data_IF_882205065781
#
_entry.id   IF_882205065781
#
_cell.length_a   1.000
_cell.length_b   1.000
_cell.length_c   1.000
_cell.angle_alpha   90.00
_cell.angle_beta   90.00
_cell.angle_gamma   90.00
#
_symmetry.space_group_name_H-M   'P 1'
#
loop_
_entity.id
_entity.type
_entity.pdbx_description
1 polymer ?
#
# COMPACT_ATOMS: atom_id res chain seq x y z
N UNK A 1 -6.06 2.81 -30.40
CA UNK A 1 -6.70 2.20 -29.29
C UNK A 1 -5.41 2.36 -28.69
N UNK A 2 -5.12 3.44 -27.60
CA UNK A 2 -4.19 3.46 -26.82
C UNK A 2 -3.83 3.85 -25.50
N UNK A 3 -3.14 4.62 -25.05
CA UNK A 3 -3.24 5.44 -23.65
C UNK A 3 -4.27 5.85 -22.80
N UNK A 4 -5.32 6.12 -23.84
CA UNK A 4 -6.34 6.59 -23.57
C UNK A 4 -7.61 5.30 -22.71
N UNK A 5 -7.25 3.79 -22.56
CA UNK A 5 -7.49 2.84 -22.33
C UNK A 5 -7.44 2.64 -20.62
N UNK A 6 -6.16 3.12 -20.44
CA UNK A 6 -5.37 3.24 -18.70
C UNK A 6 -6.10 4.42 -18.15
N UNK A 7 -6.69 5.23 -18.87
CA UNK A 7 -7.67 6.39 -18.06
C UNK A 7 -8.89 6.01 -17.49
N UNK A 8 -9.88 4.97 -17.57
CA UNK A 8 -10.41 4.46 -17.29
C UNK A 8 -10.27 3.78 -16.02
N UNK A 9 -9.05 3.39 -16.02
CA UNK A 9 -8.62 2.54 -14.44
C UNK A 9 -7.92 3.90 -13.54
N UNK A 10 -7.66 4.95 -14.03
CA UNK A 10 -7.32 5.52 -12.69
C UNK A 10 -8.30 5.83 -11.67
N UNK A 11 -9.44 5.92 -11.58
CA UNK A 11 -10.32 5.55 -9.94
C UNK A 11 -9.80 4.45 -9.08
N UNK A 12 -9.29 3.47 -9.99
CA UNK A 12 -9.45 2.08 -9.20
C UNK A 12 -7.39 1.92 -8.91
N UNK A 13 -6.81 2.58 -9.58
CA UNK A 13 -5.48 2.92 -9.03
C UNK A 13 -5.36 3.65 -8.25
N UNK A 14 -5.90 4.43 -8.21
CA UNK A 14 -5.70 5.78 -6.87
C UNK A 14 -6.34 5.22 -5.74
N UNK A 15 -7.32 4.40 -5.41
CA UNK A 15 -7.95 3.88 -4.45
C UNK A 15 -7.07 2.85 -4.00
N UNK A 16 -6.54 1.95 -4.66
CA UNK A 16 -5.71 1.26 -4.66
C UNK A 16 -4.11 1.99 -3.92
N UNK A 17 -3.79 3.00 -4.09
CA UNK A 17 -2.68 3.99 -4.15
C UNK A 17 -2.51 4.35 -2.64
N UNK A 18 -4.13 4.51 -2.61
CA UNK A 18 -4.52 6.02 -1.15
C UNK A 18 -4.01 4.10 -0.09
N UNK A 19 -4.94 3.26 -0.52
CA UNK A 19 -4.54 2.21 0.78
C UNK A 19 -3.16 2.06 1.07
N UNK A 20 -2.56 1.45 0.01
CA UNK A 20 -1.12 1.08 -0.53
C UNK A 20 0.05 2.39 0.66
N UNK A 21 -0.45 3.51 0.14
CA UNK A 21 0.66 4.22 0.69
C UNK A 21 -0.13 4.76 2.12
N UNK A 22 -1.33 5.17 2.58
CA UNK A 22 -1.82 5.48 3.56
C UNK A 22 -2.19 7.15 3.46
N UNK A 23 -1.37 8.13 2.32
CA UNK A 23 -1.40 9.60 1.87
C UNK A 23 -1.96 9.79 0.89
N UNK A 24 -2.49 10.70 0.88
CA UNK A 24 -3.44 10.77 -0.19
C UNK A 24 -1.94 11.49 -1.67
N UNK A 25 -1.48 12.34 -1.23
CA UNK A 25 -0.40 13.22 -2.09
C UNK A 25 0.54 11.99 -2.41
N UNK A 26 1.36 11.18 -1.71
CA UNK A 26 1.68 10.09 -2.36
C UNK A 26 1.14 9.16 -3.25
N UNK A 27 -0.41 8.93 -2.99
CA UNK A 27 -0.74 7.70 -4.11
C UNK A 27 -0.99 8.70 -5.01
N UNK A 28 -1.42 10.07 -5.40
CA UNK A 28 -1.59 10.57 -6.49
C UNK A 28 -0.48 10.66 -7.33
N UNK A 29 1.17 10.83 -6.04
CA UNK A 29 2.07 10.88 -7.63
C UNK A 29 2.51 9.73 -7.96
N UNK A 30 2.42 8.50 -7.25
CA UNK A 30 2.37 7.07 -7.59
C UNK A 30 1.42 6.42 -8.48
N UNK A 31 0.46 7.29 -8.48
CA UNK A 31 -0.89 6.84 -9.49
C UNK A 31 -0.29 7.54 -11.03
N UNK A 32 0.54 8.74 -10.82
CA UNK A 32 1.24 9.52 -11.95
C UNK A 32 2.39 9.36 -12.54
N UNK A 33 3.22 8.50 -11.62
CA UNK A 33 4.03 8.12 -11.91
C UNK A 33 3.90 6.19 -13.06
N UNK A 34 3.08 6.07 -12.34
CA UNK A 34 2.09 4.66 -12.77
C UNK A 34 2.06 4.89 -14.61
N UNK A 35 1.25 5.89 -14.86
CA UNK A 35 0.54 5.79 -16.03
C UNK A 35 1.79 6.22 -17.38
N UNK A 36 2.45 7.35 -16.63
CA UNK A 36 4.15 8.12 -17.29
C UNK A 36 4.96 6.93 -17.50
N UNK A 37 4.79 5.90 -16.41
CA UNK A 37 5.72 4.33 -16.73
C UNK A 37 4.81 3.61 -18.34
N UNK A 38 4.03 3.41 -17.93
CA UNK A 38 2.56 3.29 -18.73
C UNK A 38 2.64 3.47 -20.04
N UNK A 39 2.62 4.49 -20.53
CA UNK A 39 3.16 5.21 -21.90
C UNK A 39 4.43 4.91 -22.52
N UNK A 40 4.99 5.29 -22.02
CA UNK A 40 6.47 4.59 -21.80
C UNK A 40 6.96 3.26 -22.37
N UNK A 41 5.97 2.32 -21.91
CA UNK A 41 6.24 0.63 -22.12
C UNK A 41 5.49 0.37 -22.65
N UNK A 42 4.20 1.31 -23.10
CA UNK A 42 2.60 0.72 -23.98
C UNK A 42 2.96 -0.35 -25.12
N UNK A 43 4.30 -0.55 -26.11
CA UNK A 43 4.38 -1.09 -26.65
C UNK A 43 5.09 -2.74 -26.20
N UNK A 44 5.15 -2.62 -24.49
CA UNK A 44 5.12 -3.87 -23.80
C UNK A 44 3.92 -4.75 -23.62
N UNK A 45 3.05 -4.02 -23.54
CA UNK A 45 1.66 -4.40 -23.18
C UNK A 45 1.02 -5.40 -24.36
N UNK A 46 0.82 -6.66 -23.70
CA UNK A 46 0.33 -7.39 -25.18
C UNK A 46 -1.58 -7.12 -25.07
N UNK A 47 -1.65 -6.91 -26.32
CA UNK A 47 -3.58 -6.88 -26.32
C UNK A 47 -4.28 -8.16 -25.80
N UNK A 48 -4.69 -8.37 -24.98
CA UNK A 48 -5.72 -10.05 -24.36
C UNK A 48 -5.24 -9.76 -23.15
N UNK A 49 -4.04 -9.64 -22.86
CA UNK A 49 -3.85 -9.19 -21.10
C UNK A 49 -4.98 -8.51 -20.59
N UNK A 50 -5.14 -8.56 -19.17
CA UNK A 50 -6.14 -7.79 -18.64
C UNK A 50 -4.80 -6.36 -18.60
N UNK A 51 -5.40 -5.46 -18.72
CA UNK A 51 -4.74 -3.89 -18.67
C UNK A 51 -4.60 -3.74 -17.05
N UNK A 52 -5.09 -3.75 -16.06
CA UNK A 52 -5.39 -3.41 -15.17
C UNK A 52 -4.31 -4.24 -14.43
N UNK A 53 -4.30 -5.24 -14.62
CA UNK A 53 -3.35 -6.09 -13.60
C UNK A 53 -1.63 -6.01 -14.57
N UNK A 54 -1.90 -5.50 -15.69
CA UNK A 54 -0.19 -4.58 -15.87
C UNK A 54 -0.19 -3.20 -15.35
N UNK A 55 -0.90 -2.32 -14.86
CA UNK A 55 -0.51 -1.00 -15.01
C UNK A 55 -0.26 -1.33 -13.02
N UNK A 56 -1.36 -2.42 -12.23
CA UNK A 56 -0.96 -3.08 -10.60
C UNK A 56 0.31 -3.36 -10.65
N UNK A 57 1.19 -4.50 -12.16
CA UNK A 57 2.15 -4.61 -11.54
C UNK A 57 3.25 -3.76 -12.01
N UNK A 58 3.06 -2.63 -12.94
CA UNK A 58 3.93 -1.28 -13.10
C UNK A 58 3.90 -0.28 -11.86
N UNK A 59 2.76 -0.29 -10.96
CA UNK A 59 2.92 0.60 -9.44
C UNK A 59 3.35 -0.35 -8.26
N UNK A 60 3.32 -1.43 -8.40
CA UNK A 60 4.03 -2.19 -7.53
C UNK A 60 5.75 -2.02 -7.52
N UNK A 61 6.39 -2.31 -9.23
CA UNK A 61 7.77 -1.73 -9.33
C UNK A 61 7.95 -0.41 -9.00
N UNK A 62 7.20 0.40 -9.13
CA UNK A 62 7.18 1.93 -8.65
C UNK A 62 7.69 2.14 -7.41
N UNK A 63 6.58 1.19 -6.54
CA UNK A 63 6.67 1.42 -5.39
C UNK A 63 7.61 0.97 -4.18
N UNK A 64 7.88 -0.21 -4.95
CA UNK A 64 9.52 -1.25 -4.45
C UNK A 64 10.50 -0.13 -4.61
N UNK A 65 10.25 0.65 -5.52
CA UNK A 65 12.04 1.49 -5.99
C UNK A 65 11.65 2.56 -4.89
N UNK A 66 10.34 3.15 -4.96
CA UNK A 66 10.60 4.18 -3.65
C UNK A 66 10.78 4.16 -2.26
N UNK A 67 10.03 3.05 -2.20
CA UNK A 67 10.49 2.05 -0.11
C UNK A 67 12.03 1.86 -0.28
N UNK A 68 12.59 1.34 -1.49
CA UNK A 68 13.74 0.83 -1.46
C UNK A 68 14.94 2.42 -1.00
N UNK A 69 14.41 3.66 -2.19
CA UNK A 69 15.28 4.79 -2.39
C UNK A 69 15.19 5.82 -0.68
N UNK A 70 13.79 4.86 -0.42
CA UNK A 70 13.80 5.65 1.34
C UNK A 70 14.64 5.44 2.78
N UNK A 71 14.72 3.92 2.43
CA UNK A 71 15.42 3.06 3.59
C UNK A 71 16.90 3.60 3.37
N UNK A 72 17.38 3.68 1.85
CA UNK A 72 19.20 4.33 1.68
C UNK A 72 19.13 5.48 2.22
N UNK A 73 18.13 6.90 2.44
CA UNK A 73 18.45 7.67 2.63
C UNK A 73 18.37 8.22 4.57
N UNK A 74 17.00 6.90 4.66
CA UNK A 74 17.70 7.26 6.30
C UNK A 74 18.48 5.92 6.93
N UNK A 75 20.12 5.22 6.36
CA UNK A 75 20.86 5.02 6.85
C UNK A 75 20.21 3.59 7.55
N UNK A 76 18.94 3.06 7.29
CA UNK A 76 18.65 1.38 8.04
C UNK A 76 18.48 0.89 6.94
N UNK A 77 19.83 -0.44 7.14
CA UNK A 77 20.02 -1.51 6.22
C UNK A 77 18.81 -2.92 6.81
N UNK A 78 18.65 -3.02 5.79
CA UNK A 78 17.57 -4.97 6.04
C UNK A 78 17.58 -4.98 7.17
N UNK A 79 15.82 -5.49 7.40
CA UNK A 79 15.20 -6.52 7.45
C UNK A 79 13.65 -6.18 8.05
N UNK A 80 13.09 -7.49 8.13
CA UNK A 80 11.68 -7.48 7.41
C UNK A 80 10.39 -6.72 8.93
N UNK A 81 11.11 -5.69 9.68
CA UNK A 81 10.36 -4.79 10.71
C UNK A 81 10.37 -3.56 10.52
N UNK A 82 9.60 -3.02 10.75
CA UNK A 82 8.75 -1.64 10.94
C UNK A 82 8.59 -0.83 9.71
N UNK A 83 6.98 -0.68 9.23
CA UNK A 83 6.37 0.50 9.08
C UNK A 83 6.72 1.32 9.49
N UNK A 84 7.59 2.35 10.19
CA UNK A 84 6.79 3.73 10.64
C UNK A 84 6.42 4.59 9.31
N UNK A 85 4.91 4.33 9.64
CA UNK A 85 4.45 5.40 8.60
C UNK A 85 4.21 6.70 9.92
N UNK A 86 4.95 7.91 9.34
CA UNK A 86 4.59 9.37 10.15
C UNK A 86 3.01 9.52 10.83
N UNK A 87 2.67 9.90 11.95
CA UNK A 87 1.79 9.85 12.44
C UNK A 87 0.72 11.08 12.13
N UNK A 88 0.19 11.13 11.85
CA UNK A 88 -0.61 12.91 11.67
C UNK A 88 -1.74 11.85 12.78
N UNK A 89 -1.37 13.36 14.32
CA UNK A 89 -2.31 13.23 15.27
C UNK A 89 -3.99 13.57 15.21
N UNK A 90 -4.02 14.04 14.56
CA UNK A 90 -5.39 14.73 14.34
C UNK A 90 -6.33 14.31 13.59
N UNK A 91 -7.16 13.35 13.85
CA UNK A 91 -8.84 12.82 13.51
C UNK A 91 -9.42 11.65 14.28
N UNK A 92 -9.98 12.28 15.10
CA UNK A 92 -10.92 11.47 16.25
C UNK A 92 -12.19 11.14 15.23
N UNK A 93 -12.34 10.32 13.68
CA UNK A 93 -13.42 9.74 13.45
C UNK A 93 -13.45 7.93 12.98
N UNK A 94 -14.01 7.72 14.17
CA UNK A 94 -14.31 5.98 14.09
C UNK A 94 -13.73 5.13 13.00
N UNK A 95 -14.13 3.78 13.15
CA UNK A 95 -13.47 2.37 12.41
C UNK A 95 -13.25 2.55 11.55
N UNK A 96 -12.83 3.40 10.36
CA UNK A 96 -12.74 4.21 9.26
C UNK A 96 -10.97 4.29 9.40
N UNK A 97 -10.64 5.00 10.25
CA UNK A 97 -9.15 5.54 10.72
C UNK A 97 -8.39 4.39 11.48
N UNK A 98 -9.20 3.49 12.30
CA UNK A 98 -8.51 2.50 12.84
C UNK A 98 -8.04 1.48 11.85
N UNK A 99 -8.83 0.86 10.77
CA UNK A 99 -8.62 0.25 9.96
C UNK A 99 -7.43 1.08 8.49
N UNK A 100 -7.24 2.25 8.39
CA UNK A 100 -6.30 2.81 7.49
C UNK A 100 -4.87 3.02 8.60
N UNK A 101 -4.84 3.12 9.78
CA UNK A 101 -3.93 2.69 10.76
C UNK A 101 -3.14 1.41 10.58
N UNK A 102 -4.36 0.46 10.87
CA UNK A 102 -4.34 -1.16 11.00
C UNK A 102 -2.96 -1.19 9.59
N UNK A 103 -3.90 -0.96 8.70
CA UNK A 103 -3.13 -1.61 6.99
C UNK A 103 -1.58 -0.89 7.19
N UNK A 104 -1.43 0.42 7.70
CA UNK A 104 -0.62 1.41 7.75
C UNK A 104 0.46 0.95 8.41
N UNK A 105 0.30 0.33 9.52
CA UNK A 105 1.49 -0.50 10.14
C UNK A 105 1.37 -2.00 9.83
N UNK A 106 1.14 -2.32 8.77
CA UNK A 106 1.42 -3.56 7.94
C UNK A 106 2.75 -3.25 7.32
N UNK A 107 3.54 -4.44 7.41
CA UNK A 107 4.72 -4.01 6.64
C UNK A 107 4.73 -4.24 4.54
N UNK A 108 5.24 -3.61 3.70
CA UNK A 108 5.14 -3.24 2.52
C UNK A 108 4.36 -4.60 1.97
N UNK A 109 5.30 -5.55 1.70
CA UNK A 109 4.89 -7.02 1.23
C UNK A 109 3.29 -7.76 1.43
N UNK A 110 3.10 -7.46 2.68
CA UNK A 110 2.03 -7.91 3.58
C UNK A 110 1.00 -7.30 3.24
N UNK A 111 0.78 -5.82 3.39
CA UNK A 111 -0.23 -4.90 2.57
C UNK A 111 -0.73 -4.87 1.04
N UNK A 112 0.47 -5.03 0.32
CA UNK A 112 0.11 -5.35 -1.20
C UNK A 112 -0.74 -6.70 -1.01
N UNK A 113 -0.07 -7.79 -0.72
CA UNK A 113 -0.28 -9.12 -1.34
C UNK A 113 -1.84 -9.12 -0.58
N UNK A 114 -2.38 -8.41 0.89
CA UNK A 114 -4.18 -7.87 1.42
C UNK A 114 -4.51 -7.35 0.51
N UNK A 115 -4.22 -6.06 0.08
CA UNK A 115 -4.85 -5.34 -0.92
C UNK A 115 -5.14 -6.02 -2.15
N UNK A 116 -4.32 -6.61 -2.98
CA UNK A 116 -4.66 -7.44 -4.33
C UNK A 116 -5.86 -8.84 -4.02
N UNK A 117 -5.45 -9.25 -2.91
CA UNK A 117 -6.59 -10.31 -2.80
C UNK A 117 -7.87 -9.92 -2.28
N UNK A 118 -7.82 -9.14 -1.01
CA UNK A 118 -8.65 -8.54 -0.50
C UNK A 118 -9.48 -7.63 -0.76
N UNK A 119 -9.07 -6.34 -1.47
CA UNK A 119 -9.98 -5.66 -1.88
C UNK A 119 -9.85 -5.35 -3.64
N UNK A 120 -9.31 -6.20 -4.05
CA UNK A 120 -9.04 -5.90 -5.62
C UNK A 120 -9.48 -7.30 -6.48
N UNK A 121 -10.02 -8.41 -5.17
CA UNK A 121 -10.31 -9.40 -5.48
C UNK A 121 -9.32 -10.62 -6.66
N UNK A 122 -8.29 -10.23 -6.54
CA UNK A 122 -7.60 -11.01 -7.51
C UNK A 122 -7.01 -12.48 -6.88
N UNK A 123 -7.18 -13.46 -7.83
CA UNK A 123 -6.71 -14.63 -7.41
C UNK A 123 -5.30 -14.54 -7.11
N UNK A 124 -4.74 -15.91 -6.22
CA UNK A 124 -3.36 -15.95 -6.01
C UNK A 124 -2.54 -15.93 -7.10
N UNK A 125 -2.89 -16.83 -7.78
CA UNK A 125 -2.26 -17.19 -8.95
C UNK A 125 -2.23 -15.30 -9.75
N UNK A 126 -2.83 -14.69 -9.84
CA UNK A 126 -2.66 -13.23 -10.59
C UNK A 126 -1.90 -12.45 -9.87
N UNK A 127 -2.31 -12.38 -8.16
CA UNK A 127 -0.98 -12.02 -7.67
C UNK A 127 0.05 -11.90 -7.42
N UNK A 128 0.26 -13.15 -7.76
CA UNK A 128 1.72 -13.80 -8.18
C UNK A 128 2.17 -13.40 -8.82
N UNK A 129 1.65 -13.65 -10.65
CA UNK A 129 2.49 -12.53 -11.16
C UNK A 129 2.01 -10.80 -10.99
N UNK A 130 1.66 -10.53 -10.74
CA UNK A 130 1.30 -8.89 -10.43
C UNK A 130 2.76 -8.48 -9.50
N UNK A 131 2.57 -9.48 -8.49
CA UNK A 131 4.04 -8.87 -7.35
C UNK A 131 5.54 -10.20 -7.87
N UNK A 132 5.52 -10.29 -9.09
CA UNK A 132 6.67 -11.31 -9.34
C UNK A 132 7.23 -11.89 -8.27
N UNK A 133 6.48 -12.66 -7.73
CA UNK A 133 6.48 -13.93 -6.34
C UNK A 133 5.84 -15.37 -6.60
N UNK A 134 6.46 -16.12 -6.03
CA UNK A 134 5.55 -17.47 -6.12
C UNK A 134 4.69 -17.25 -5.43
N UNK A 135 3.50 -18.22 -6.02
CA UNK A 135 1.89 -18.34 -5.22
C UNK A 135 2.05 -18.27 -3.91
N UNK A 136 3.26 -19.57 -3.22
CA UNK A 136 3.24 -20.02 -1.85
C UNK A 136 4.09 -18.35 -1.06
N UNK A 137 4.45 -18.11 -1.65
CA UNK A 137 4.66 -16.50 -0.86
C UNK A 137 3.64 -15.36 -0.71
N UNK A 138 2.68 -15.51 -1.44
CA UNK A 138 1.41 -14.78 -1.61
C UNK A 138 0.43 -15.85 -0.24
N UNK A 139 0.65 -16.52 -0.39
CA UNK A 139 -0.57 -17.26 0.45
C UNK A 139 0.48 -16.83 1.66
N UNK A 140 1.24 -17.08 2.10
CA UNK A 140 2.30 -16.89 3.47
C UNK A 140 2.08 -15.94 3.97
N UNK A 141 2.28 -14.49 2.70
CA UNK A 141 2.42 -13.76 2.93
C UNK A 141 0.84 -13.09 3.80
N UNK A 142 -0.18 -13.68 3.06
CA UNK A 142 -1.67 -13.46 2.99
C UNK A 142 -2.06 -13.70 4.59
N UNK A 143 -1.71 -14.72 4.98
CA UNK A 143 -1.93 -15.33 6.17
C UNK A 143 -1.25 -14.51 7.17
N UNK A 144 -0.37 -14.67 6.94
CA UNK A 144 0.59 -13.51 8.26
C UNK A 144 -0.32 -11.84 8.24
N UNK A 145 -0.66 -11.38 6.88
CA UNK A 145 -1.30 -9.79 7.00
C UNK A 145 -2.54 -10.30 7.37
N UNK A 146 -3.55 -11.14 7.36
CA UNK A 146 -4.46 -11.25 8.14
C UNK A 146 -4.24 -11.53 9.56
N UNK A 147 -3.37 -12.19 10.39
CA UNK A 147 -3.11 -12.46 11.62
C UNK A 147 -2.83 -11.02 12.11
N UNK A 148 -1.57 -10.46 11.53
CA UNK A 148 -1.22 -9.19 12.07
C UNK A 148 -1.92 -7.87 11.95
N UNK A 149 -3.15 -7.88 11.11
CA UNK A 149 -4.14 -6.94 11.01
C UNK A 149 -5.10 -7.45 12.25
N UNK A 150 -5.59 -8.43 12.24
CA UNK A 150 -6.22 -8.75 13.30
C UNK A 150 -5.67 -8.33 14.36
N UNK A 151 -4.94 -8.81 15.18
CA UNK A 151 -4.11 -7.88 16.14
C UNK A 151 -4.60 -6.93 16.19
N UNK A 152 -3.96 -5.81 15.48
CA UNK A 152 -3.70 -4.99 15.76
C UNK A 152 -5.39 -3.77 15.83
N UNK A 153 -6.34 -4.69 14.96
CA UNK A 153 -8.00 -4.29 14.97
C UNK A 153 -8.20 -4.66 16.74
N UNK A 154 -7.62 -5.69 17.47
CA UNK A 154 -8.14 -6.12 18.71
C UNK A 154 -7.09 -5.33 19.23
N UNK A 155 -6.46 -4.70 19.56
CA UNK A 155 -5.58 -4.26 20.29
C UNK A 155 -6.30 -2.67 20.56
N UNK A 156 -6.90 -2.32 22.02
CA UNK A 156 -7.42 -0.49 21.65
C UNK A 156 -6.86 -0.34 21.53
N UNK A 157 -7.38 0.99 20.90
CA UNK A 157 -5.96 1.80 21.03
C UNK A 157 -5.39 2.38 22.32
N UNK A 158 -4.23 1.93 22.48
CA UNK A 158 -3.59 2.36 23.89
C UNK A 158 -3.20 4.36 23.73
N UNK A 159 -4.57 4.31 24.32
CA UNK A 159 -4.75 5.93 24.57
C UNK A 159 -3.22 6.38 25.60
N UNK A 160 -2.64 7.18 24.80
CA UNK A 160 -1.40 7.64 25.32
C UNK A 160 -2.23 8.82 26.64
N UNK A 161 -1.73 8.49 27.70
CA UNK A 161 -2.29 9.29 28.41
C UNK A 161 -2.03 10.50 27.80
N UNK A 162 -2.86 11.47 27.81
CA UNK A 162 -2.46 13.23 27.78
C UNK A 162 -1.79 13.27 28.87
N UNK A 163 -0.59 13.97 28.28
CA UNK A 163 0.82 14.70 29.41
C UNK A 163 -0.62 15.66 30.19
N UNK A 164 -0.10 15.58 31.63
CA UNK A 164 -0.88 16.41 32.84
C UNK A 164 -0.73 17.33 32.55
N UNK A 165 -1.84 18.37 31.99
CA UNK A 165 -1.65 19.90 31.78
C UNK A 165 -1.48 20.43 33.44
N UNK A 166 0.20 20.93 33.13
CA UNK A 166 0.82 21.59 34.10
C UNK A 166 -0.21 23.47 34.46
N UNK A 167 -0.77 23.62 35.50
CA UNK A 167 -1.58 24.95 35.40
C UNK A 167 -0.17 25.87 36.00
N UNK A 168 -0.11 26.77 35.12
CA UNK A 168 1.17 27.49 35.49
C UNK A 168 -0.03 28.74 36.76
N UNK A 169 0.35 28.19 37.83
CA UNK A 169 -0.11 29.71 38.81
C UNK A 169 0.70 30.57 37.92
N UNK A 170 -0.13 32.23 38.28
CA UNK A 170 0.36 33.23 38.04
C UNK A 170 0.55 33.60 39.34
#
# INVERSE_FOLDING_TARGET
MGVEQALGHIPALRRYARLLTGDATRADDLVQDTLERACIKWALWQPGSLLRSWLLSLMHNLHLNQVRDWRHDDGHAALDDVAQAAHDPMAAVGQRLDLQQALAALPPPMREVLLLVSVEEYTYAEAAAILDVPVGTVMSRLHRARERLRELMLEPARCTPAAPLQLVKR
#
